data_IF_220511208500
#
_entry.id   IF_220511208500
#
_cell.length_a   1.000
_cell.length_b   1.000
_cell.length_c   1.000
_cell.angle_alpha   90.00
_cell.angle_beta   90.00
_cell.angle_gamma   90.00
#
_symmetry.space_group_name_H-M   'P 1'
#
loop_
_entity.id
_entity.type
_entity.pdbx_description
1 polymer ?
#
# COMPACT_ATOMS: atom_id res chain seq x y z
N UNK A 1 -18.31 19.58 1.55
CA UNK A 1 -18.33 19.55 2.71
C UNK A 1 -16.80 19.72 3.49
N UNK A 2 -16.27 20.50 4.30
CA UNK A 2 -14.83 20.47 4.55
C UNK A 2 -14.62 18.74 5.57
N UNK A 3 -13.92 18.09 4.93
CA UNK A 3 -13.72 16.53 6.24
C UNK A 3 -12.91 17.30 7.23
N UNK A 4 -13.51 17.34 8.30
CA UNK A 4 -13.30 17.57 9.71
C UNK A 4 -11.96 16.47 9.87
N UNK A 5 -11.10 16.78 10.08
CA UNK A 5 -9.81 15.62 10.35
C UNK A 5 -9.38 16.12 11.70
N UNK A 6 -8.84 15.04 12.37
CA UNK A 6 -7.85 15.12 13.88
C UNK A 6 -6.00 15.27 13.57
N UNK A 7 -5.95 16.57 13.28
CA UNK A 7 -4.20 16.64 13.04
C UNK A 7 -3.59 16.19 13.80
N UNK A 8 -3.81 15.51 15.49
CA UNK A 8 -3.06 14.95 16.36
C UNK A 8 -3.06 13.21 15.47
N UNK A 9 -3.90 13.03 14.67
CA UNK A 9 -3.91 11.32 14.37
C UNK A 9 -3.03 11.56 13.39
N UNK A 10 -3.43 12.61 11.84
CA UNK A 10 -2.12 12.96 11.06
C UNK A 10 -0.79 12.73 11.27
N UNK A 11 -0.28 13.64 12.11
CA UNK A 11 0.89 13.73 12.54
C UNK A 11 1.20 12.38 13.19
N UNK A 12 0.72 11.62 13.69
CA UNK A 12 1.09 9.98 14.23
C UNK A 12 1.11 9.48 13.24
N UNK A 13 0.38 8.88 12.00
CA UNK A 13 0.33 8.45 11.01
C UNK A 13 1.79 9.04 9.78
N UNK A 14 1.81 10.07 9.67
CA UNK A 14 3.31 10.55 8.69
C UNK A 14 4.26 10.84 9.67
N UNK A 15 4.39 10.53 11.00
CA UNK A 15 5.66 10.15 11.83
C UNK A 15 5.68 8.64 11.70
N UNK A 16 4.96 7.55 11.05
CA UNK A 16 4.76 6.11 11.23
C UNK A 16 5.29 6.34 9.53
N UNK A 17 4.91 6.62 8.83
CA UNK A 17 5.21 6.73 6.96
C UNK A 17 7.00 7.29 7.13
N UNK A 18 7.45 8.44 7.74
CA UNK A 18 8.74 9.07 7.63
C UNK A 18 9.67 7.65 8.40
N UNK A 19 9.13 7.18 9.47
CA UNK A 19 10.25 6.11 10.01
C UNK A 19 10.26 4.57 9.40
N UNK A 20 9.49 4.35 8.46
CA UNK A 20 8.76 3.06 7.66
C UNK A 20 9.96 3.64 6.40
N UNK A 21 9.84 4.86 5.36
CA UNK A 21 10.96 5.39 4.63
C UNK A 21 11.89 5.69 4.74
N UNK A 22 12.41 5.83 6.14
CA UNK A 22 14.07 5.78 6.33
C UNK A 22 14.82 4.86 6.82
N UNK A 23 13.86 3.58 6.89
CA UNK A 23 14.29 2.03 7.32
C UNK A 23 14.44 2.07 8.85
N UNK A 24 14.14 3.17 9.77
CA UNK A 24 14.12 3.36 11.04
C UNK A 24 14.88 5.12 11.26
N UNK A 25 14.33 5.93 12.02
CA UNK A 25 15.12 6.91 12.40
C UNK A 25 15.00 7.93 13.86
N UNK A 26 16.05 8.59 14.25
CA UNK A 26 16.26 8.85 15.33
C UNK A 26 15.12 10.34 15.58
N UNK A 27 14.99 11.04 16.71
CA UNK A 27 14.29 12.33 16.65
C UNK A 27 14.44 13.39 16.00
N UNK A 28 16.15 13.25 15.76
CA UNK A 28 16.75 14.19 15.59
C UNK A 28 16.46 14.51 13.77
N UNK A 29 16.71 13.45 12.79
CA UNK A 29 16.18 13.19 11.51
C UNK A 29 14.70 13.08 11.24
N UNK A 30 13.97 12.72 12.49
CA UNK A 30 12.45 12.72 12.27
C UNK A 30 11.95 14.67 12.37
N UNK A 31 12.34 15.73 13.01
CA UNK A 31 12.63 16.30 13.15
C UNK A 31 13.34 17.60 12.19
N UNK A 32 14.20 17.33 11.54
CA UNK A 32 14.80 17.46 9.85
C UNK A 32 13.84 17.44 9.28
N UNK A 33 13.20 16.13 8.85
CA UNK A 33 12.24 15.99 7.69
C UNK A 33 11.07 16.11 7.74
N UNK A 34 10.47 16.23 8.92
CA UNK A 34 9.13 16.83 9.45
C UNK A 34 9.05 18.55 9.77
N UNK A 35 7.56 19.09 9.14
CA UNK A 35 7.22 20.28 10.07
C UNK A 35 6.44 20.46 10.94
N UNK A 36 6.80 19.40 12.15
CA UNK A 36 6.28 19.58 13.39
C UNK A 36 7.31 19.91 14.09
N UNK A 37 7.09 20.57 15.22
CA UNK A 37 8.24 20.80 16.13
C UNK A 37 8.39 19.59 17.14
N UNK A 38 9.96 19.37 18.08
CA UNK A 38 10.95 18.45 18.21
C UNK A 38 9.96 18.20 19.61
N UNK A 39 9.02 18.87 20.18
CA UNK A 39 8.13 18.65 21.41
C UNK A 39 7.00 17.50 21.05
N UNK A 40 6.51 18.08 19.69
CA UNK A 40 5.16 17.05 19.43
C UNK A 40 5.59 15.80 18.77
N UNK A 41 7.01 16.06 17.97
CA UNK A 41 7.05 14.45 17.36
C UNK A 41 7.56 13.68 18.54
N UNK A 42 8.12 13.95 19.47
CA UNK A 42 8.45 13.26 21.10
C UNK A 42 6.84 13.11 21.37
N UNK A 43 6.24 13.28 21.97
CA UNK A 43 4.68 12.97 22.41
C UNK A 43 4.27 11.69 21.31
N UNK A 44 4.36 12.06 20.04
CA UNK A 44 3.96 11.08 18.98
C UNK A 44 5.04 9.30 19.25
N UNK A 45 5.73 10.27 19.24
CA UNK A 45 6.88 8.70 19.64
C UNK A 45 6.87 7.69 20.75
N UNK A 46 6.36 8.91 22.17
CA UNK A 46 6.34 7.95 23.07
C UNK A 46 5.28 7.15 22.93
N UNK A 47 3.51 7.75 23.04
CA UNK A 47 2.49 7.07 22.51
C UNK A 47 2.81 6.32 21.72
N UNK A 48 3.33 6.26 20.73
CA UNK A 48 3.50 5.19 19.42
C UNK A 48 4.37 3.49 20.26
N UNK A 49 5.04 3.78 20.37
CA UNK A 49 6.11 3.32 21.36
C UNK A 49 5.31 2.48 22.55
N UNK A 50 4.33 3.44 23.26
CA UNK A 50 3.46 2.77 24.48
C UNK A 50 2.93 1.61 24.24
N UNK A 51 2.17 2.16 22.74
CA UNK A 51 0.99 1.33 22.21
C UNK A 51 1.58 0.09 21.11
N UNK A 52 3.02 0.22 21.47
CA UNK A 52 3.77 -1.24 20.59
C UNK A 52 3.63 -0.86 18.96
N UNK A 53 3.33 0.15 18.49
CA UNK A 53 3.30 0.43 17.23
C UNK A 53 4.97 1.18 16.40
N UNK A 54 5.74 1.42 17.43
CA UNK A 54 6.71 1.44 17.33
C UNK A 54 7.63 0.50 17.95
N UNK A 55 8.91 0.37 18.05
CA UNK A 55 9.93 -0.29 18.72
C UNK A 55 10.81 0.62 18.81
N UNK A 56 11.87 0.59 19.94
CA UNK A 56 13.19 1.56 19.64
C UNK A 56 14.50 0.48 20.07
N UNK A 57 15.68 0.56 18.99
CA UNK A 57 17.05 0.02 19.20
C UNK A 57 17.99 1.22 19.61
N UNK A 58 18.56 1.65 20.83
CA UNK A 58 19.23 2.70 21.23
C UNK A 58 18.82 3.77 20.85
N UNK A 59 19.06 4.49 19.83
CA UNK A 59 18.31 5.83 19.28
C UNK A 59 17.35 6.00 18.46
N UNK A 60 17.29 4.96 17.52
CA UNK A 60 16.43 4.57 16.22
C UNK A 60 14.62 4.20 16.80
N UNK A 61 14.20 4.64 16.22
CA UNK A 61 12.79 4.02 16.17
C UNK A 61 12.56 3.39 14.91
N UNK A 62 11.54 2.32 15.27
CA UNK A 62 11.82 1.35 13.90
C UNK A 62 10.18 1.06 14.20
N UNK A 63 9.49 0.90 13.17
CA UNK A 63 8.32 -0.10 12.94
C UNK A 63 7.89 -1.09 14.03
N UNK A 64 7.09 -0.90 14.96
CA UNK A 64 6.55 -2.17 16.17
C UNK A 64 5.70 -3.33 15.00
N UNK A 65 5.49 -4.60 15.29
CA UNK A 65 4.99 -5.33 14.95
C UNK A 65 3.16 -5.69 15.05
N UNK A 66 2.73 -4.75 16.15
CA UNK A 66 1.73 -4.27 15.96
C UNK A 66 0.42 -4.04 15.11
N UNK A 67 1.30 -3.54 13.71
CA UNK A 67 0.71 -3.42 12.48
C UNK A 67 0.25 -4.71 11.65
N UNK A 68 1.49 -5.58 11.59
CA UNK A 68 1.52 -7.20 11.21
C UNK A 68 -0.54 -7.96 11.68
N UNK A 69 -0.45 -7.59 13.01
CA UNK A 69 -1.70 -8.19 13.83
C UNK A 69 -2.84 -7.80 12.84
N UNK A 70 -3.14 -6.38 12.58
CA UNK A 70 -3.66 -5.45 12.16
C UNK A 70 -4.08 -5.59 10.91
N UNK A 71 -2.77 -5.72 10.10
CA UNK A 71 -2.69 -6.45 8.89
C UNK A 71 -3.32 -7.80 8.51
N UNK A 72 -3.14 -8.70 9.18
CA UNK A 72 -3.69 -9.67 9.48
C UNK A 72 -5.17 -10.04 9.40
N UNK A 73 -5.41 -9.24 10.27
CA UNK A 73 -7.22 -9.38 11.01
C UNK A 73 -7.89 -8.26 9.46
N UNK A 74 -7.08 -7.33 8.69
CA UNK A 74 -7.92 -6.69 7.69
C UNK A 74 -7.89 -7.25 6.39
N UNK A 75 -6.76 -8.60 6.42
CA UNK A 75 -6.90 -9.47 5.07
C UNK A 75 -7.29 -10.58 5.08
N UNK A 76 -8.03 -11.07 6.61
CA UNK A 76 -8.76 -12.13 7.03
C UNK A 76 -10.26 -11.94 7.14
N UNK A 77 -10.59 -10.91 7.38
CA UNK A 77 -11.76 -10.07 7.92
C UNK A 77 -13.10 -10.41 7.21
N UNK A 78 -12.62 -10.84 5.40
CA UNK A 78 -13.97 -11.40 4.98
C UNK A 78 -13.79 -12.48 3.75
N UNK A 79 -14.73 -13.22 4.29
CA UNK A 79 -14.50 -14.51 3.66
C UNK A 79 -13.99 -14.94 1.87
N UNK A 80 -14.18 -13.82 1.26
CA UNK A 80 -13.72 -13.48 0.11
C UNK A 80 -12.06 -13.23 0.26
N UNK A 81 -11.91 -12.62 0.89
CA UNK A 81 -10.04 -12.64 1.32
C UNK A 81 -9.47 -13.89 1.55
N UNK A 82 -9.89 -14.51 2.17
CA UNK A 82 -9.47 -16.15 2.56
C UNK A 82 -9.43 -16.84 1.74
N UNK A 83 -10.64 -16.70 0.93
CA UNK A 83 -11.06 -17.87 0.10
C UNK A 83 -10.10 -17.30 -1.41
N UNK A 84 -9.59 -16.15 -1.63
CA UNK A 84 -8.73 -15.58 -2.60
C UNK A 84 -7.02 -16.50 -2.05
N UNK A 85 -6.49 -15.83 -0.76
CA UNK A 85 -5.66 -16.65 -0.60
C UNK A 85 -5.66 -18.47 -1.29
N UNK A 86 -6.52 -18.83 -1.02
CA UNK A 86 -6.76 -20.50 -1.60
C UNK A 86 -6.21 -20.64 -2.93
N UNK A 87 -7.32 -19.81 -3.15
CA UNK A 87 -6.97 -19.61 -4.71
C UNK A 87 -6.47 -19.10 -6.14
N UNK A 88 -5.15 -18.19 -4.77
CA UNK A 88 -3.81 -17.57 -5.77
C UNK A 88 -2.94 -18.85 -5.87
N UNK A 89 -3.37 -19.47 -4.54
CA UNK A 89 -2.00 -20.71 -4.04
C UNK A 89 -2.51 -21.72 -5.36
N UNK A 90 -3.71 -22.01 -5.52
CA UNK A 90 -4.17 -23.61 -6.50
C UNK A 90 -4.21 -23.01 -7.95
N UNK A 91 -4.05 -21.64 -8.44
CA UNK A 91 -4.04 -21.09 -9.73
C UNK A 91 -1.80 -21.24 -10.35
N UNK A 92 -0.98 -20.37 -9.10
CA UNK A 92 -0.01 -20.74 -9.27
C UNK A 92 0.88 -22.26 -9.58
N UNK A 93 -0.08 -23.07 -8.71
CA UNK A 93 0.62 -24.36 -8.84
C UNK A 93 0.14 -25.02 -10.23
N UNK A 94 -0.66 -24.25 -10.65
CA UNK A 94 -1.15 -24.92 -12.15
C UNK A 94 -0.94 -23.80 -13.32
N UNK A 95 0.06 -22.68 -13.07
CA UNK A 95 1.22 -22.18 -13.85
C UNK A 95 1.92 -21.45 -13.37
N UNK A 96 3.30 -21.66 -14.52
CA UNK A 96 4.75 -21.38 -14.02
C UNK A 96 4.70 -19.90 -13.79
N UNK A 97 3.58 -19.20 -12.98
CA UNK A 97 3.57 -17.58 -13.08
C UNK A 97 2.58 -17.20 -11.73
N UNK A 98 3.13 -15.67 -11.49
CA UNK A 98 2.93 -15.44 -10.08
C UNK A 98 1.96 -15.00 -10.34
N UNK A 99 0.82 -15.27 -9.04
CA UNK A 99 -0.50 -15.08 -9.63
C UNK A 99 -1.02 -13.73 -8.26
N UNK A 100 -1.48 -12.85 -8.55
CA UNK A 100 -1.58 -11.99 -7.63
C UNK A 100 -3.41 -11.63 -7.13
N UNK A 101 -3.88 -11.26 -5.76
CA UNK A 101 -5.10 -10.43 -5.59
C UNK A 101 -4.71 -9.69 -5.12
N UNK A 102 -5.54 -8.07 -6.18
CA UNK A 102 -5.63 -6.75 -5.81
C UNK A 102 -7.13 -6.56 -5.32
N UNK A 103 -6.87 -5.73 -4.50
CA UNK A 103 -8.35 -5.11 -3.74
C UNK A 103 -8.49 -3.81 -3.84
N UNK A 104 -9.72 -2.86 -4.49
CA UNK A 104 -10.12 -1.57 -4.36
C UNK A 104 -9.93 -1.12 -2.91
N UNK A 105 -8.73 -0.49 -2.30
CA UNK A 105 -8.81 0.40 -1.46
C UNK A 105 -8.28 1.76 -1.52
N UNK A 106 -9.48 2.56 -0.88
CA UNK A 106 -8.92 4.41 -1.29
C UNK A 106 -8.97 4.59 -2.65
N UNK A 107 -9.60 3.76 -3.07
CA UNK A 107 -9.12 4.29 -4.83
C UNK A 107 -7.98 3.95 -5.24
N UNK A 108 -7.28 2.87 -4.79
CA UNK A 108 -5.93 2.50 -5.88
C UNK A 108 -6.34 1.36 -5.86
N UNK A 109 -5.55 0.02 -5.76
CA UNK A 109 -5.51 -1.19 -5.91
C UNK A 109 -4.70 -1.51 -4.71
N UNK A 110 -4.61 -2.29 -3.83
CA UNK A 110 -3.90 -2.93 -2.76
C UNK A 110 -3.44 -4.65 -3.19
N UNK A 111 -2.42 -4.70 -3.07
CA UNK A 111 -2.23 -6.29 -3.20
C UNK A 111 -2.40 -7.17 -1.72
N UNK A 112 -2.91 -8.40 -1.85
CA UNK A 112 -3.50 -8.47 -0.56
C UNK A 112 -3.15 -9.99 -0.60
N UNK A 113 -3.08 -10.79 -1.63
CA UNK A 113 -2.17 -12.11 -1.38
C UNK A 113 -1.94 -12.25 -2.87
N UNK A 114 -0.78 -12.68 -2.92
CA UNK A 114 0.33 -13.17 -3.92
C UNK A 114 1.29 -14.92 -3.65
N UNK A 115 1.20 -15.60 -4.76
CA UNK A 115 1.97 -16.38 -5.08
C UNK A 115 3.29 -15.87 -5.42
N UNK A 116 4.51 -16.77 -4.82
CA UNK A 116 5.53 -17.32 -5.51
C UNK A 116 5.82 -18.23 -6.46
N UNK A 117 6.59 -18.20 -7.54
CA UNK A 117 6.92 -19.11 -8.49
C UNK A 117 8.58 -19.15 -8.48
N UNK A 118 9.52 -19.93 -7.95
CA UNK A 118 10.72 -19.98 -7.93
C UNK A 118 11.11 -19.86 -9.85
N UNK A 119 10.37 -20.32 -10.50
CA UNK A 119 10.72 -20.13 -12.26
C UNK A 119 9.98 -19.33 -13.17
N UNK A 120 9.43 -18.63 -12.06
CA UNK A 120 8.38 -17.16 -12.46
C UNK A 120 9.43 -16.55 -14.04
N UNK A 121 9.10 -16.42 -14.71
CA UNK A 121 9.74 -15.16 -16.17
C UNK A 121 9.91 -13.83 -15.46
N UNK A 122 9.26 -13.33 -14.46
CA UNK A 122 9.06 -11.72 -14.26
C UNK A 122 9.22 -12.21 -12.61
N UNK A 123 10.34 -12.39 -12.21
CA UNK A 123 10.45 -12.24 -10.25
C UNK A 123 10.28 -11.33 -9.83
N UNK A 124 8.90 -11.35 -9.11
CA UNK A 124 8.81 -10.22 -8.23
C UNK A 124 9.99 -9.50 -7.47
N UNK A 125 11.10 -9.62 -7.07
CA UNK A 125 12.60 -8.97 -7.04
C UNK A 125 12.86 -7.85 -7.68
N UNK A 126 12.34 -7.98 -9.21
CA UNK A 126 13.03 -6.53 -9.47
C UNK A 126 12.20 -5.57 -9.77
N UNK A 127 10.88 -5.70 -8.97
CA UNK A 127 9.94 -4.62 -9.41
C UNK A 127 9.48 -3.63 -7.64
N UNK A 128 10.13 -4.46 -6.79
CA UNK A 128 9.92 -4.13 -5.54
C UNK A 128 10.62 -2.62 -5.22
N UNK A 129 10.08 -0.96 -4.77
CA UNK A 129 10.47 -0.57 -4.24
C UNK A 129 10.93 -1.01 -2.85
N UNK A 130 10.69 -1.77 -1.62
CA UNK A 130 10.36 -2.30 -0.79
C UNK A 130 11.66 -3.56 -0.93
N UNK A 131 12.35 -3.58 0.51
CA UNK A 131 13.04 -4.76 0.43
C UNK A 131 12.32 -5.77 1.58
N UNK A 132 11.12 -5.89 1.51
CA UNK A 132 10.22 -6.55 2.02
C UNK A 132 9.91 -8.03 1.39
N UNK A 133 10.17 -9.25 1.98
CA UNK A 133 9.95 -10.42 1.68
C UNK A 133 9.08 -10.72 0.97
N UNK A 134 8.02 -9.93 1.20
CA UNK A 134 6.15 -10.13 0.66
C UNK A 134 6.24 -8.54 0.07
N UNK A 135 5.23 -8.32 -1.12
CA UNK A 135 4.80 -7.44 -1.52
C UNK A 135 3.39 -7.43 -1.39
N UNK A 136 3.04 -7.74 -0.64
CA UNK A 136 1.52 -7.87 0.31
C UNK A 136 1.36 -6.19 1.08
N UNK A 137 0.45 -5.30 0.94
CA UNK A 137 0.52 -4.13 0.93
C UNK A 137 1.01 -3.27 -0.16
N UNK A 138 1.63 -3.50 -1.06
CA UNK A 138 1.77 -2.67 -2.29
C UNK A 138 0.43 -2.31 -2.78
N UNK A 139 0.95 -0.80 -3.12
CA UNK A 139 -0.35 -0.05 -3.26
C UNK A 139 -0.41 0.36 -5.14
N UNK A 140 -1.05 -0.03 -5.80
CA UNK A 140 -0.94 0.12 -7.36
C UNK A 140 -2.32 1.51 -8.31
N UNK A 141 -1.48 2.10 -8.86
CA UNK A 141 -2.45 3.16 -9.03
C UNK A 141 -3.71 2.37 -10.39
N UNK A 142 -4.58 2.39 -9.98
CA UNK A 142 -5.74 1.11 -10.84
C UNK A 142 -5.76 1.48 -12.34
N UNK A 143 -5.20 2.26 -13.07
CA UNK A 143 -4.80 2.55 -14.31
C UNK A 143 -3.79 1.88 -15.22
N UNK A 144 -2.88 1.36 -14.12
CA UNK A 144 -1.47 1.08 -14.68
C UNK A 144 -1.20 -0.32 -14.51
N UNK A 145 -2.16 -1.10 -14.47
CA UNK A 145 -1.99 -2.23 -13.48
C UNK A 145 -3.49 -3.14 -14.64
N UNK A 146 -3.20 -4.68 -14.89
CA UNK A 146 -3.96 -5.37 -15.27
C UNK A 146 -5.20 -5.51 -14.25
N UNK A 147 -4.96 -5.93 -13.16
CA UNK A 147 -6.18 -6.22 -12.28
C UNK A 147 -6.62 -4.64 -11.88
N UNK A 148 -6.13 -3.93 -11.72
CA UNK A 148 -6.33 -2.51 -11.77
C UNK A 148 -7.87 -1.96 -12.96
N UNK A 149 -7.23 -2.72 -14.01
CA UNK A 149 -8.35 -2.04 -15.16
C UNK A 149 -9.39 -2.89 -14.96
N UNK A 150 -9.08 -4.03 -14.64
CA UNK A 150 -10.41 -5.57 -15.11
C UNK A 150 -11.14 -4.69 -13.61
N UNK A 151 -10.63 -3.92 -12.22
CA UNK A 151 -11.54 -3.41 -11.22
C UNK A 151 -12.46 -2.28 -12.05
N UNK A 152 -11.98 -1.42 -12.78
CA UNK A 152 -12.32 0.03 -13.18
C UNK A 152 -13.49 -0.65 -14.48
N UNK A 153 -13.11 -1.36 -15.14
CA UNK A 153 -14.38 -1.69 -15.85
C UNK A 153 -15.70 -2.18 -15.26
N UNK A 154 -15.50 -3.37 -14.10
CA UNK A 154 -16.91 -3.27 -13.21
C UNK A 154 -17.11 -1.92 -12.35
N UNK A 155 -16.71 -1.06 -12.43
CA UNK A 155 -17.84 0.14 -11.72
C UNK A 155 -18.26 1.12 -12.87
N UNK A 156 -19.08 2.27 -12.42
CA UNK A 156 -19.73 2.95 -12.60
C UNK A 156 -18.91 4.09 -13.02
N UNK A 157 -19.29 4.77 -13.89
CA UNK A 157 -17.90 5.68 -15.10
C UNK A 157 -17.87 6.76 -13.79
N UNK A 158 -18.73 7.64 -12.95
CA UNK A 158 -18.50 8.16 -12.11
C UNK A 158 -17.83 7.48 -11.26
N UNK A 159 -17.80 6.25 -10.88
CA UNK A 159 -16.41 6.06 -9.71
C UNK A 159 -15.30 5.93 -10.21
N UNK A 160 -15.76 5.77 -11.58
CA UNK A 160 -14.36 5.75 -12.36
C UNK A 160 -13.55 6.69 -12.86
N UNK A 161 -14.40 7.97 -12.53
CA UNK A 161 -13.80 9.48 -12.83
C UNK A 161 -13.07 10.01 -11.08
N UNK A 162 -14.08 9.36 -10.33
CA UNK A 162 -13.88 9.52 -8.34
C UNK A 162 -12.65 8.84 -8.81
N UNK A 163 -11.91 7.56 -8.92
CA UNK A 163 -10.57 7.36 -8.93
C UNK A 163 -9.41 7.98 -9.92
N UNK A 164 -9.64 8.77 -10.89
CA UNK A 164 -8.86 9.21 -11.86
C UNK A 164 -8.71 10.92 -11.06
N UNK A 165 -9.48 11.30 -10.51
CA UNK A 165 -9.49 12.58 -9.37
C UNK A 165 -8.17 12.72 -8.40
N UNK A 166 -8.75 11.59 -7.38
CA UNK A 166 -8.12 11.48 -6.02
C UNK A 166 -6.88 11.38 -6.64
N UNK A 167 -6.03 10.08 -7.62
CA UNK A 167 -4.46 9.55 -7.71
C UNK A 167 -4.13 9.58 -9.24
N UNK A 168 -4.93 10.60 -10.27
CA UNK A 168 -4.43 10.85 -11.26
C UNK A 168 -4.23 9.75 -12.38
N UNK A 169 -3.11 9.75 -13.53
CA UNK A 169 -2.49 8.89 -14.42
C UNK A 169 -1.11 9.21 -14.18
N UNK A 170 -0.27 8.76 -13.66
CA UNK A 170 1.17 9.10 -13.58
C UNK A 170 1.56 7.69 -13.62
N UNK A 171 2.45 7.95 -15.03
CA UNK A 171 3.21 7.42 -15.85
C UNK A 171 3.96 6.55 -15.05
N UNK A 172 4.12 4.67 -15.10
CA UNK A 172 4.85 3.89 -14.50
C UNK A 172 5.84 3.22 -15.15
N UNK A 173 5.50 3.52 -16.75
CA UNK A 173 6.30 3.10 -18.29
C UNK A 173 6.37 3.56 -18.97
N UNK A 174 6.69 3.34 -20.21
CA UNK A 174 6.49 4.01 -21.29
C UNK A 174 5.41 3.61 -22.16
N UNK A 175 4.82 2.55 -21.59
CA UNK A 175 3.18 2.32 -22.20
C UNK A 175 1.93 2.49 -21.23
N UNK A 176 2.45 2.82 -20.48
CA UNK A 176 1.21 3.41 -19.25
C UNK A 176 0.55 4.46 -20.15
N UNK A 177 -0.93 3.96 -19.75
CA UNK A 177 -1.99 5.20 -20.81
C UNK A 177 -1.72 6.12 -19.19
N UNK A 178 -1.67 7.30 -20.25
CA UNK A 178 -1.13 8.21 -19.08
C UNK A 178 -3.01 9.74 -19.64
N UNK A 179 -3.72 9.23 -20.69
CA UNK A 179 -4.94 10.20 -21.20
C UNK A 179 -6.20 9.62 -20.22
N UNK A 180 -7.30 10.14 -20.19
CA UNK A 180 -8.15 9.53 -19.60
C UNK A 180 -9.38 9.02 -20.33
N UNK A 181 -9.24 9.59 -21.86
CA UNK A 181 -10.53 9.42 -22.83
C UNK A 181 -9.87 8.24 -23.64
N UNK A 182 -8.56 7.78 -24.03
CA UNK A 182 -7.70 6.89 -24.04
C UNK A 182 -8.22 5.29 -22.71
N UNK A 183 -8.26 5.71 -21.97
CA UNK A 183 -8.13 4.96 -20.94
C UNK A 183 -9.41 5.07 -20.62
N UNK A 184 -10.66 4.98 -20.55
CA UNK A 184 -12.06 5.04 -20.87
C UNK A 184 -11.94 3.99 -22.08
N UNK A 185 -11.85 4.71 -22.81
CA UNK A 185 -11.88 3.17 -24.47
C UNK A 185 -11.35 2.50 -24.38
N UNK A 186 -10.04 2.10 -23.08
CA UNK A 186 -9.18 1.07 -22.90
C UNK A 186 -10.57 0.14 -22.29
N UNK A 187 -11.40 0.55 -21.47
CA UNK A 187 -12.06 -0.17 -20.75
C UNK A 187 -13.64 -0.62 -21.06
N UNK A 188 -14.21 -0.05 -22.10
CA UNK A 188 -15.24 0.00 -22.51
C UNK A 188 -15.28 -0.69 -24.30
#
# INVERSE_FOLDING_TARGET
>A
MTKQTAKTTERSLVVIDTIQKLGGATLEELTGELEISRSTIHLHLQTLLEKGYLTKEGAVYHIGLRFLNHGEYARSRKNAYTLAKQTVTELSDRIDEEVEFVVKNDNRGILVHESFHPDSHFPSKERHISTAPSSAGIYYYLHSVATGKAILAELPDERVEAVLDDWGLPRQTAQTITDRDNLLQHLF
#
